data_IF_081263742352
#
_entry.id   IF_081263742352
#
_cell.length_a   1.000
_cell.length_b   1.000
_cell.length_c   1.000
_cell.angle_alpha   90.00
_cell.angle_beta   90.00
_cell.angle_gamma   90.00
#
_symmetry.space_group_name_H-M   'P 1'
#
loop_
_entity.id
_entity.type
_entity.pdbx_description
1 polymer ?
#
# COMPACT_ATOMS: atom_id res chain seq x y z
N UNK A 1 -5.22 30.49 -43.56
CA UNK A 1 -5.17 29.44 -42.86
C UNK A 1 -6.49 28.51 -42.88
N UNK A 2 -6.35 27.28 -43.08
CA UNK A 2 -7.78 26.32 -43.31
C UNK A 2 -8.04 25.76 -42.34
N UNK A 3 -9.09 26.35 -42.40
CA UNK A 3 -9.57 25.95 -40.60
C UNK A 3 -9.28 24.43 -40.14
N UNK A 4 -9.74 23.41 -40.89
CA UNK A 4 -9.48 21.77 -41.31
C UNK A 4 -7.84 21.78 -40.78
N UNK A 5 -6.98 22.70 -41.22
CA UNK A 5 -5.75 22.76 -40.65
C UNK A 5 -5.07 22.66 -39.25
N UNK A 6 -6.17 24.09 -38.97
CA UNK A 6 -5.77 24.01 -36.73
C UNK A 6 -6.28 23.06 -36.54
N UNK A 7 -7.55 22.31 -36.87
CA UNK A 7 -7.82 21.81 -35.77
C UNK A 7 -7.07 20.78 -35.98
N UNK A 8 -7.10 19.67 -37.26
CA UNK A 8 -5.76 18.60 -37.03
C UNK A 8 -4.50 19.12 -36.21
N UNK A 9 -3.62 20.26 -36.35
CA UNK A 9 -2.90 21.06 -35.49
C UNK A 9 -3.11 20.77 -34.00
N UNK A 10 -4.56 20.86 -33.80
CA UNK A 10 -5.16 20.98 -32.44
C UNK A 10 -5.21 19.67 -31.80
N UNK A 11 -5.89 18.68 -32.85
CA UNK A 11 -5.65 17.44 -32.26
C UNK A 11 -4.61 17.26 -32.16
N UNK A 12 -3.59 16.72 -32.80
CA UNK A 12 -2.40 16.29 -33.04
C UNK A 12 -1.39 16.63 -31.45
N UNK A 13 -1.15 17.92 -31.45
CA UNK A 13 -1.04 18.55 -30.03
C UNK A 13 -1.50 18.16 -28.82
N UNK A 14 -2.69 17.74 -28.68
CA UNK A 14 -3.77 17.08 -27.80
C UNK A 14 -2.97 15.70 -27.55
N UNK A 15 -2.42 14.81 -28.72
CA UNK A 15 -2.33 13.44 -28.75
C UNK A 15 -1.08 13.84 -27.71
N UNK A 16 -0.38 14.65 -27.94
CA UNK A 16 1.25 14.54 -27.37
C UNK A 16 1.29 15.03 -25.97
N UNK A 17 0.22 15.38 -25.74
CA UNK A 17 -0.25 15.62 -24.26
C UNK A 17 -0.25 14.43 -23.32
N UNK A 18 -0.97 13.02 -23.62
CA UNK A 18 -1.21 12.13 -22.97
C UNK A 18 0.06 11.13 -22.98
N UNK A 19 1.09 11.70 -22.52
CA UNK A 19 2.08 10.60 -21.70
C UNK A 19 1.26 9.56 -20.47
N UNK A 20 0.79 8.57 -21.01
CA UNK A 20 0.36 8.00 -20.08
C UNK A 20 2.38 6.16 -19.43
N UNK A 21 2.94 7.50 -18.63
CA UNK A 21 4.02 6.82 -18.65
C UNK A 21 3.64 4.96 -17.80
N UNK A 22 3.92 4.12 -18.63
CA UNK A 22 3.54 2.82 -17.98
C UNK A 22 4.42 2.81 -16.65
N UNK A 23 4.36 1.68 -15.65
CA UNK A 23 4.97 1.32 -14.87
C UNK A 23 6.65 0.73 -15.69
N UNK A 24 7.58 1.14 -15.00
CA UNK A 24 9.04 0.67 -15.18
C UNK A 24 9.72 -0.02 -13.79
N UNK A 25 10.41 -1.22 -14.11
CA UNK A 25 11.59 -1.44 -13.08
C UNK A 25 12.30 -0.07 -13.25
N UNK A 26 12.60 0.53 -13.67
CA UNK A 26 14.28 1.16 -13.80
C UNK A 26 13.46 2.67 -14.01
N UNK A 27 12.11 2.78 -13.21
CA UNK A 27 12.13 4.44 -13.06
C UNK A 27 12.61 5.25 -12.46
N UNK A 28 13.09 4.23 -11.47
CA UNK A 28 14.19 5.71 -10.51
C UNK A 28 15.65 5.41 -10.99
N UNK A 29 16.08 4.83 -11.78
CA UNK A 29 17.53 4.30 -12.01
C UNK A 29 18.47 5.84 -12.03
N UNK A 30 18.22 6.48 -13.03
CA UNK A 30 18.78 7.94 -13.01
C UNK A 30 18.43 8.97 -11.82
N UNK A 31 17.41 8.86 -11.60
CA UNK A 31 16.87 10.13 -10.57
C UNK A 31 17.22 9.74 -9.16
N UNK A 32 16.67 8.53 -9.29
CA UNK A 32 17.17 8.08 -7.56
C UNK A 32 17.53 6.76 -7.61
N UNK A 33 19.29 6.22 -7.97
CA UNK A 33 19.15 5.00 -7.85
C UNK A 33 19.68 3.88 -6.78
N UNK A 34 19.44 4.99 -6.07
CA UNK A 34 19.80 4.49 -4.81
C UNK A 34 18.13 3.83 -4.07
N UNK A 35 16.90 3.46 -4.26
CA UNK A 35 15.79 4.17 -3.76
C UNK A 35 15.54 2.58 -2.98
N UNK A 36 15.57 1.59 -3.98
CA UNK A 36 15.43 -0.05 -3.55
C UNK A 36 15.81 -0.29 -2.15
N UNK A 37 17.23 0.04 -2.35
CA UNK A 37 18.13 -0.15 -1.13
C UNK A 37 18.22 0.34 -0.13
N UNK A 38 17.28 1.87 0.05
CA UNK A 38 16.68 2.78 1.26
C UNK A 38 15.59 2.25 1.60
N UNK A 39 14.47 1.19 0.99
CA UNK A 39 13.32 1.34 1.65
C UNK A 39 13.69 -0.18 1.85
N UNK A 40 14.61 -1.08 1.61
CA UNK A 40 14.54 -2.37 1.79
C UNK A 40 15.58 -1.80 3.20
N UNK A 41 16.30 -1.17 3.57
CA UNK A 41 17.13 -1.13 4.81
C UNK A 41 16.21 -0.53 5.81
N UNK A 42 14.84 -0.04 5.67
CA UNK A 42 13.86 0.65 6.54
C UNK A 42 13.04 -0.59 6.84
N UNK A 43 12.76 -1.63 6.06
CA UNK A 43 11.95 -2.95 6.44
C UNK A 43 13.01 -3.70 6.80
N UNK A 44 14.28 -3.81 6.59
CA UNK A 44 14.67 -5.22 7.33
C UNK A 44 14.69 -4.26 8.85
N UNK A 45 15.25 -3.44 8.83
CA UNK A 45 15.29 -2.47 10.92
C UNK A 45 14.22 -2.56 10.95
N UNK A 46 13.03 -2.58 10.73
CA UNK A 46 11.90 -2.72 11.26
C UNK A 46 11.36 -3.85 11.82
N UNK A 47 11.63 -4.93 10.40
CA UNK A 47 11.04 -6.56 10.95
C UNK A 47 12.37 -7.20 11.81
N UNK A 48 13.38 -6.55 12.21
CA UNK A 48 14.48 -6.95 13.67
C UNK A 48 13.97 -6.79 14.75
N UNK A 49 13.15 -5.69 15.05
CA UNK A 49 12.53 -5.61 15.60
C UNK A 49 10.52 -5.78 16.24
N UNK A 50 10.09 -5.80 15.27
CA UNK A 50 8.68 -5.97 15.58
C UNK A 50 8.70 -7.25 13.92
N UNK A 51 8.05 -8.79 14.74
CA UNK A 51 7.69 -9.91 13.67
C UNK A 51 6.65 -9.46 12.60
N UNK A 52 5.94 -8.75 13.28
CA UNK A 52 4.14 -8.96 12.47
C UNK A 52 4.26 -7.59 11.20
N UNK A 53 5.74 -7.04 11.16
CA UNK A 53 5.30 -5.98 10.12
C UNK A 53 5.94 -6.53 8.74
N UNK A 54 6.30 -8.12 8.60
CA UNK A 54 5.88 -7.98 6.83
C UNK A 54 4.71 -8.41 6.80
N UNK A 55 3.75 -8.96 7.55
CA UNK A 55 2.07 -9.03 7.32
C UNK A 55 1.43 -7.88 6.90
N UNK A 56 1.79 -7.01 7.60
CA UNK A 56 0.95 -5.42 8.09
C UNK A 56 1.45 -4.25 6.70
N UNK A 57 2.83 -4.65 6.23
CA UNK A 57 3.24 -3.79 5.10
C UNK A 57 2.69 -4.36 3.68
N UNK A 58 2.18 -6.10 3.73
CA UNK A 58 1.72 -6.64 2.90
C UNK A 58 0.41 -6.07 2.63
N UNK A 59 -0.11 -6.35 4.06
CA UNK A 59 -1.60 -5.92 4.11
C UNK A 59 -1.98 -4.42 3.78
N UNK A 60 -1.22 -3.68 4.45
CA UNK A 60 -1.17 -2.29 3.66
C UNK A 60 -0.91 -2.20 2.73
N UNK A 61 -0.23 -2.81 1.65
CA UNK A 61 -0.12 -2.59 0.75
C UNK A 61 -1.77 -2.77 -0.49
N UNK A 62 -2.08 -4.04 0.03
CA UNK A 62 -3.39 -4.86 -0.52
C UNK A 62 -4.45 -3.89 0.17
N UNK A 63 -4.73 -3.11 1.08
CA UNK A 63 -5.34 -2.06 0.98
C UNK A 63 -6.02 -0.92 0.24
N UNK A 64 -4.17 -0.63 0.27
CA UNK A 64 -3.93 1.15 -0.70
C UNK A 64 -4.58 0.16 -2.17
N UNK A 65 -4.24 -0.52 -2.89
CA UNK A 65 -4.41 -0.95 -3.81
C UNK A 65 -6.02 -1.17 -4.60
N UNK A 66 -6.81 -2.17 -2.91
CA UNK A 66 -7.97 -2.18 -3.33
C UNK A 66 -8.93 -1.19 -3.13
N UNK A 67 -8.45 0.03 -2.74
CA UNK A 67 -9.09 0.98 -2.80
C UNK A 67 -8.46 2.87 -3.46
N UNK A 68 -9.30 2.93 -4.84
CA UNK A 68 -9.17 3.33 -5.55
C UNK A 68 -7.96 3.71 -6.59
N UNK A 69 -7.02 2.38 -6.03
CA UNK A 69 -5.85 2.16 -6.73
C UNK A 69 -4.37 2.39 -5.63
N UNK A 70 -3.65 1.58 -6.18
CA UNK A 70 -2.11 1.67 -5.67
C UNK A 70 -1.73 3.38 -5.70
N UNK A 71 -2.28 4.42 -4.65
CA UNK A 71 -2.35 5.62 -4.83
C UNK A 71 -1.71 6.00 -3.17
N UNK A 72 -1.32 5.25 -2.76
CA UNK A 72 -1.21 5.63 -0.78
C UNK A 72 -1.80 6.52 -0.22
N UNK A 73 -3.54 6.60 -0.80
CA UNK A 73 -4.33 7.38 -0.27
C UNK A 73 -4.64 6.45 1.19
N UNK A 74 -4.30 5.49 1.46
CA UNK A 74 -4.07 4.68 2.61
C UNK A 74 -3.57 4.98 4.29
N UNK A 75 -2.01 6.14 3.03
CA UNK A 75 -1.66 6.38 4.08
C UNK A 75 -1.83 8.31 5.10
N UNK A 76 -2.78 8.52 3.82
CA UNK A 76 -3.69 10.41 4.90
C UNK A 76 -4.27 10.33 5.89
N UNK A 77 -3.65 11.54 6.67
CA UNK A 77 -4.26 11.44 7.70
C UNK A 77 -5.82 12.22 8.00
N UNK A 78 -6.69 11.83 8.82
CA UNK A 78 -8.10 12.33 9.59
C UNK A 78 -7.19 14.06 9.49
N UNK A 79 -8.10 15.11 8.61
CA UNK A 79 -8.54 16.00 9.17
C UNK A 79 -9.63 16.95 9.10
N UNK A 80 -9.52 17.68 9.65
CA UNK A 80 -10.93 18.56 9.89
C UNK A 80 -12.00 17.85 9.92
N UNK A 81 -13.24 17.73 9.45
CA UNK A 81 -14.55 17.35 9.02
C UNK A 81 -13.98 15.75 8.11
N UNK A 82 -12.88 15.59 7.51
CA UNK A 82 -12.81 14.24 6.80
C UNK A 82 -12.24 13.10 7.58
N UNK A 83 -13.15 12.09 7.30
CA UNK A 83 -12.23 10.55 8.07
C UNK A 83 -11.79 9.93 7.01
N UNK A 84 -10.08 9.99 7.10
CA UNK A 84 -8.99 9.19 6.48
C UNK A 84 -9.81 7.73 6.40
N UNK A 85 -8.87 7.09 5.17
CA UNK A 85 -9.14 5.44 5.53
C UNK A 85 -8.53 4.54 6.45
N UNK A 86 -7.52 5.23 7.00
CA UNK A 86 -6.64 4.96 8.19
C UNK A 86 -7.85 4.43 9.57
N UNK A 87 -8.65 5.44 9.38
CA UNK A 87 -9.46 5.33 10.71
C UNK A 87 -11.15 4.89 10.06
N UNK A 88 -10.55 3.88 9.02
CA UNK A 88 -12.08 2.96 8.52
C UNK A 88 -12.00 1.50 9.08
N UNK A 89 -12.97 0.89 9.25
CA UNK A 89 -13.42 0.22 10.23
C UNK A 89 -12.04 -1.13 10.08
N UNK A 90 -12.06 -1.65 8.42
CA UNK A 90 -11.10 -2.47 8.44
C UNK A 90 -9.70 -2.13 8.62
N UNK A 91 -9.64 -0.46 8.31
CA UNK A 91 -7.79 -0.13 8.32
C UNK A 91 -7.59 -0.33 10.32
N UNK A 92 -8.96 -0.20 11.20
CA UNK A 92 -7.83 0.38 12.58
C UNK A 92 -6.95 -0.46 13.04
N UNK A 93 -7.33 -2.43 12.41
CA UNK A 93 -5.57 -2.78 12.96
C UNK A 93 -4.32 -2.82 11.80
N UNK A 94 -4.56 -2.23 11.33
CA UNK A 94 -3.46 -1.68 10.04
C UNK A 94 -2.31 -0.67 10.93
N UNK A 95 -1.38 -1.24 10.87
CA UNK A 95 -0.45 -0.55 11.42
C UNK A 95 1.34 -0.62 10.83
N UNK A 96 2.32 -0.79 11.29
CA UNK A 96 3.43 -0.05 10.78
C UNK A 96 3.80 0.74 9.76
N UNK A 97 2.81 1.81 9.70
CA UNK A 97 2.86 2.92 9.20
C UNK A 97 4.54 3.95 9.24
N UNK A 98 5.06 3.89 10.46
CA UNK A 98 6.62 4.61 11.02
C UNK A 98 7.21 3.61 9.68
N UNK A 99 7.13 2.33 9.23
CA UNK A 99 8.31 1.82 8.27
C UNK A 99 8.34 2.57 6.82
N UNK A 100 6.92 3.20 6.41
CA UNK A 100 6.65 4.10 5.48
C UNK A 100 7.38 5.81 5.62
N UNK A 101 6.66 5.88 7.21
CA UNK A 101 7.47 7.13 7.29
C UNK A 101 9.27 7.02 6.95
N UNK A 102 9.56 6.50 7.67
CA UNK A 102 10.98 6.45 8.02
C UNK A 102 11.94 5.63 6.60
N UNK A 103 11.22 5.33 5.73
CA UNK A 103 12.13 5.25 4.04
C UNK A 103 11.85 6.29 3.41
N UNK A 104 10.65 6.93 3.68
CA UNK A 104 10.05 8.23 3.23
C UNK A 104 11.39 9.20 3.53
N UNK A 105 11.62 9.11 4.57
CA UNK A 105 12.46 10.83 4.95
C UNK A 105 13.79 10.13 4.71
N UNK A 106 14.40 8.90 4.97
CA UNK A 106 15.74 8.78 4.04
C UNK A 106 15.94 8.67 2.51
N UNK A 107 14.20 8.64 2.13
CA UNK A 107 14.65 9.00 0.94
C UNK A 107 14.55 10.08 0.05
N UNK A 108 14.08 11.19 1.41
CA UNK A 108 14.01 13.06 0.91
C UNK A 108 15.57 13.04 1.15
N UNK A 109 15.98 12.73 2.11
CA UNK A 109 17.52 13.21 2.41
C UNK A 109 18.54 12.96 1.10
N UNK A 110 18.34 11.98 0.29
CA UNK A 110 19.16 11.52 -0.80
C UNK A 110 18.63 12.15 -2.67
N UNK A 111 17.02 12.06 -2.50
CA UNK A 111 16.60 12.72 -3.56
C UNK A 111 15.26 13.27 -3.20
N UNK A 112 15.76 14.44 -3.04
CA UNK A 112 13.66 15.18 -2.72
C UNK A 112 12.92 15.23 -3.70
N UNK A 113 11.72 15.32 -3.01
CA UNK A 113 10.49 15.09 -4.31
C UNK A 113 10.64 13.82 -5.15
N UNK A 114 11.27 13.21 -5.50
CA UNK A 114 11.77 12.03 -6.43
C UNK A 114 10.76 11.04 -6.40
N UNK A 115 10.65 10.27 -5.24
CA UNK A 115 9.80 8.67 -5.46
C UNK A 115 9.28 9.02 -4.10
N UNK A 116 7.60 8.02 -4.93
CA UNK A 116 6.51 8.75 -4.40
C UNK A 116 5.98 7.77 -3.23
N UNK A 117 4.96 7.61 -2.67
CA UNK A 117 4.84 7.08 -1.32
C UNK A 117 4.36 5.90 -1.98
N UNK A 118 3.82 5.68 -2.76
CA UNK A 118 2.76 4.39 -3.68
C UNK A 118 4.13 4.01 -3.91
N UNK A 119 5.14 4.28 -4.51
CA UNK A 119 5.93 3.09 -5.11
C UNK A 119 6.60 2.42 -3.94
N UNK A 120 6.77 3.54 -2.44
CA UNK A 120 7.12 3.15 -1.05
C UNK A 120 6.83 1.86 -0.62
N UNK A 121 5.27 1.98 -0.50
CA UNK A 121 4.60 0.78 0.25
C UNK A 121 4.53 -0.31 -0.98
N UNK A 122 4.32 -0.31 -2.23
CA UNK A 122 4.34 -1.44 -3.26
C UNK A 122 6.02 -2.00 -2.80
N UNK A 123 7.13 -1.36 -2.65
CA UNK A 123 8.25 -1.93 -2.78
C UNK A 123 8.59 -2.07 -1.25
N UNK A 124 8.17 -1.92 -0.60
CA UNK A 124 7.94 -1.94 0.89
C UNK A 124 7.53 -3.60 1.17
N UNK A 125 6.32 -3.45 0.63
CA UNK A 125 5.28 -5.40 0.75
C UNK A 125 6.15 -6.49 -0.17
N UNK A 126 7.08 -5.96 -0.98
CA UNK A 126 7.93 -6.66 -1.79
C UNK A 126 8.95 -7.04 -0.65
N UNK A 127 9.64 -6.38 -0.57
CA UNK A 127 11.02 -6.75 0.12
C UNK A 127 10.25 -7.32 1.72
N UNK A 128 9.30 -6.94 2.24
CA UNK A 128 8.43 -7.74 3.49
C UNK A 128 8.76 -9.40 3.19
N UNK A 129 8.00 -10.07 1.86
CA UNK A 129 8.08 -11.28 1.29
C UNK A 129 9.22 -11.98 0.98
N UNK A 130 9.88 -11.04 0.24
CA UNK A 130 11.27 -11.57 0.22
C UNK A 130 12.35 -11.94 1.09
N UNK A 131 12.34 -10.75 1.94
CA UNK A 131 12.97 -11.00 3.53
C UNK A 131 12.08 -12.06 4.05
N UNK A 132 11.05 -12.40 4.29
CA UNK A 132 10.58 -13.38 4.68
C UNK A 132 10.76 -15.25 4.60
N UNK A 133 11.33 -15.11 3.25
CA UNK A 133 12.00 -16.04 2.63
C UNK A 133 10.75 -16.59 1.05
N UNK A 134 10.17 -15.42 1.07
CA UNK A 134 9.33 -15.79 0.09
C UNK A 134 10.06 -15.13 -1.14
N UNK A 135 9.31 -15.13 -2.41
CA UNK A 135 10.13 -15.14 -3.83
C UNK A 135 10.02 -13.37 -4.16
N UNK A 136 11.27 -13.39 -5.09
CA UNK A 136 11.31 -12.12 -5.42
C UNK A 136 11.19 -11.79 -6.79
N UNK A 137 10.81 -10.49 -6.84
CA UNK A 137 10.48 -9.85 -8.67
C UNK A 137 10.85 -8.47 -8.32
N UNK A 138 10.57 -8.28 -9.82
CA UNK A 138 11.11 -6.61 -10.22
C UNK A 138 9.63 -6.01 -9.95
N UNK A 139 9.78 -4.74 -9.08
CA UNK A 139 8.89 -3.93 -8.72
C UNK A 139 8.24 -2.91 -9.91
N UNK A 140 7.47 -2.97 -10.78
CA UNK A 140 7.13 -1.80 -11.78
C UNK A 140 7.69 -0.10 -10.67
N UNK A 141 7.15 0.80 -11.18
CA UNK A 141 7.42 2.04 -10.24
C UNK A 141 6.79 3.11 -10.81
N UNK A 142 6.71 4.04 -10.96
CA UNK A 142 6.53 5.20 -11.49
C UNK A 142 4.81 5.69 -10.82
N UNK A 143 4.42 4.96 -9.80
CA UNK A 143 2.48 5.78 -9.46
C UNK A 143 3.18 6.84 -8.84
N UNK A 144 1.75 7.56 -8.53
CA UNK A 144 1.83 9.14 -8.46
C UNK A 144 0.38 8.66 -6.73
N UNK A 145 0.86 9.99 -6.09
CA UNK A 145 0.45 9.99 -4.82
C UNK A 145 -1.36 10.57 -4.59
N UNK A 146 -1.83 9.45 -3.81
CA UNK A 146 -3.42 10.18 -4.21
C UNK A 146 -3.40 11.46 -3.26
N UNK A 147 -4.71 12.05 -3.43
CA UNK A 147 -4.90 13.40 -2.49
C UNK A 147 -6.23 12.76 -1.99
N UNK A 148 -6.93 11.98 -1.91
CA UNK A 148 -8.67 11.68 -1.53
C UNK A 148 -7.88 10.15 -0.93
N UNK A 149 -8.60 10.24 0.08
CA UNK A 149 -8.83 9.12 1.17
C UNK A 149 -9.71 9.32 1.67
N UNK A 150 -10.84 8.18 2.47
CA UNK A 150 -12.19 8.60 3.06
C UNK A 150 -12.60 7.46 3.77
N UNK A 151 -12.84 7.16 5.00
CA UNK A 151 -13.38 5.96 5.82
C UNK A 151 -14.54 5.20 5.15
N UNK A 152 -15.06 5.48 4.79
CA UNK A 152 -16.23 5.18 3.95
C UNK A 152 -16.29 3.96 2.79
N UNK A 153 -14.85 4.49 1.92
CA UNK A 153 -14.38 3.96 1.23
C UNK A 153 -13.82 2.41 1.44
N UNK A 154 -13.65 2.18 2.73
CA UNK A 154 -12.91 1.31 3.02
C UNK A 154 -13.80 -0.12 3.03
N UNK A 155 -14.90 0.28 3.15
CA UNK A 155 -16.21 -0.91 3.17
C UNK A 155 -16.25 -1.60 1.52
N UNK A 156 -15.61 -1.60 0.46
CA UNK A 156 -15.15 -1.81 -0.57
C UNK A 156 -14.46 -3.21 -0.76
N UNK A 157 -13.25 -3.36 0.79
CA UNK A 157 -12.66 -4.59 1.04
C UNK A 157 -13.40 -5.34 1.46
N UNK A 158 -12.57 -6.84 0.66
CA UNK A 158 -13.49 -7.95 1.05
C UNK A 158 -13.95 -8.09 2.60
N UNK A 159 -14.93 -8.63 3.03
CA UNK A 159 -14.71 -8.85 4.65
C UNK A 159 -14.55 -10.17 4.72
N UNK A 160 -14.21 -10.50 5.69
CA UNK A 160 -13.73 -12.26 6.28
C UNK A 160 -14.85 -13.28 6.17
N UNK A 161 -15.65 -12.36 6.02
CA UNK A 161 -17.38 -13.39 5.93
C UNK A 161 -17.80 -13.56 4.44
N UNK A 162 -17.20 -12.99 3.56
CA UNK A 162 -17.71 -13.40 2.35
C UNK A 162 -17.52 -14.93 1.86
N UNK A 163 -18.71 -15.10 1.05
CA UNK A 163 -18.34 -16.57 0.67
C UNK A 163 -17.38 -16.16 -0.52
N UNK A 164 -17.46 -17.65 -1.32
CA UNK A 164 -16.52 -17.20 -2.40
C UNK A 164 -17.21 -16.61 -3.63
N UNK A 165 -18.69 -16.59 -4.10
CA UNK A 165 -19.03 -15.64 -5.07
C UNK A 165 -18.85 -14.40 -4.97
N UNK A 166 -18.92 -13.99 -3.71
CA UNK A 166 -19.08 -12.42 -3.27
C UNK A 166 -17.58 -11.77 -3.61
N UNK A 167 -16.42 -13.25 -2.80
CA UNK A 167 -14.64 -12.70 -2.67
C UNK A 167 -14.38 -12.70 -4.40
N UNK A 168 -15.17 -13.06 -5.43
CA UNK A 168 -14.72 -13.38 -6.90
C UNK A 168 -15.52 -12.32 -7.45
N UNK A 169 -16.43 -11.40 -7.15
CA UNK A 169 -16.89 -10.29 -7.47
C UNK A 169 -15.91 -9.50 -6.80
N UNK A 170 -15.84 -8.67 -5.76
CA UNK A 170 -14.75 -8.51 -5.38
C UNK A 170 -13.74 -7.96 -5.54
N UNK A 171 -12.96 -9.35 -6.26
CA UNK A 171 -11.57 -8.96 -6.82
C UNK A 171 -11.80 -8.75 -8.52
N UNK A 172 -13.03 -9.66 -8.89
CA UNK A 172 -13.03 -9.28 -10.23
C UNK A 172 -13.70 -7.42 -10.56
N UNK A 173 -14.12 -6.80 -9.89
CA UNK A 173 -14.63 -5.26 -10.16
C UNK A 173 -12.79 -4.45 -10.29
N UNK A 174 -11.86 -5.28 -9.60
CA UNK A 174 -10.51 -4.50 -9.43
C UNK A 174 -9.53 -5.25 -10.97
N UNK A 175 -10.15 -5.70 -11.69
CA UNK A 175 -9.85 -6.78 -12.84
C UNK A 175 -8.75 -8.13 -12.15
N UNK A 176 -8.96 -8.26 -11.19
CA UNK A 176 -8.35 -9.38 -10.37
C UNK A 176 -8.86 -10.86 -10.94
N UNK A 177 -8.37 -11.84 -11.13
CA UNK A 177 -9.13 -13.42 -11.40
C UNK A 177 -9.23 -14.05 -10.31
N UNK A 178 -10.15 -15.12 -11.18
CA UNK A 178 -9.75 -16.59 -9.90
C UNK A 178 -8.26 -16.99 -9.11
N UNK A 179 -7.72 -17.23 -10.19
CA UNK A 179 -6.76 -17.56 -10.27
C UNK A 179 -5.57 -16.51 -8.82
N UNK A 180 -6.02 -15.21 -9.06
CA UNK A 180 -5.24 -13.60 -8.23
C UNK A 180 -6.13 -13.74 -7.02
N UNK A 181 -7.22 -14.15 -6.88
CA UNK A 181 -7.96 -14.15 -5.54
C UNK A 181 -7.15 -15.77 -4.93
N UNK A 182 -7.01 -16.76 -5.40
CA UNK A 182 -6.46 -17.74 -4.27
C UNK A 182 -5.03 -17.40 -4.06
N UNK A 183 -4.33 -17.23 -4.85
CA UNK A 183 -2.81 -16.68 -4.99
C UNK A 183 -2.97 -15.61 -3.67
N UNK A 184 -3.56 -14.66 -3.92
CA UNK A 184 -3.38 -13.52 -2.56
C UNK A 184 -4.06 -13.79 -1.62
N UNK A 185 -4.98 -14.82 -0.68
CA UNK A 185 -5.70 -15.16 0.20
C UNK A 185 -4.57 -16.59 0.26
N UNK A 186 -3.79 -17.39 0.32
CA UNK A 186 -2.95 -17.92 0.41
C UNK A 186 -1.97 -17.37 0.89
N UNK A 187 -1.35 -16.71 1.71
CA UNK A 187 0.30 -16.73 2.05
C UNK A 187 0.84 -17.48 2.47
N UNK A 188 1.60 -18.57 1.83
CA UNK A 188 2.27 -19.80 1.56
C UNK A 188 3.46 -19.96 3.33
N UNK A 189 3.30 -18.38 3.31
CA UNK A 189 4.63 -18.41 4.79
C UNK A 189 4.33 -17.07 5.73
N UNK A 190 3.61 -17.04 5.65
CA UNK A 190 3.17 -16.08 6.90
C UNK A 190 2.21 -17.02 7.86
N UNK A 191 2.81 -17.21 9.29
CA UNK A 191 1.64 -17.53 10.43
C UNK A 191 0.63 -17.18 10.56
N UNK A 192 0.08 -15.71 9.67
CA UNK A 192 -0.91 -15.01 9.64
C UNK A 192 -1.10 -14.84 8.13
N UNK A 193 -2.03 -15.69 7.87
CA UNK A 193 -2.83 -15.90 6.18
C UNK A 193 -4.39 -14.98 6.81
N UNK A 194 -4.56 -14.71 5.88
CA UNK A 194 -6.07 -13.92 5.64
C UNK A 194 -7.24 -14.92 6.30
N UNK A 195 -6.53 -16.25 6.43
CA UNK A 195 -7.34 -17.35 7.36
C UNK A 195 -7.29 -17.67 8.43
N UNK A 196 -6.43 -16.58 9.03
CA UNK A 196 -6.40 -16.27 10.51
C UNK A 196 -7.55 -15.27 11.12
N UNK A 197 -8.02 -14.94 9.99
CA UNK A 197 -9.77 -14.06 10.21
C UNK A 197 -10.86 -15.23 10.43
N UNK A 198 -10.54 -16.25 10.44
CA UNK A 198 -12.10 -17.42 9.99
C UNK A 198 -11.79 -17.85 12.02
N UNK A 199 -13.39 -17.99 12.34
CA UNK A 199 -13.28 -18.18 13.88
C UNK A 199 -12.82 -19.43 14.20
N UNK A 200 -11.32 -19.46 14.75
CA UNK A 200 -10.98 -20.97 15.56
C UNK A 200 -12.58 -20.88 16.41
N UNK A 201 -12.76 -22.33 15.70
CA UNK A 201 -14.16 -22.97 16.82
C UNK A 201 -12.67 -23.76 17.50
N UNK A 202 -12.66 -23.23 18.99
CA UNK A 202 -12.94 -23.97 20.15
C UNK A 202 -12.18 -23.07 21.16
N UNK A 203 -12.94 -22.95 21.99
CA UNK A 203 -12.89 -22.83 23.50
C UNK A 203 -12.24 -21.84 24.31
N UNK A 204 -12.21 -21.20 25.15
CA UNK A 204 -12.12 -20.61 26.53
C UNK A 204 -10.81 -19.43 26.80
N UNK A 205 -11.83 -18.39 27.10
CA UNK A 205 -11.78 -17.31 28.24
C UNK A 205 -10.41 -16.38 28.06
N UNK A 206 -10.47 -15.65 29.28
CA UNK A 206 -10.54 -14.03 28.40
C UNK A 206 -8.96 -13.41 29.39
N UNK A 207 -8.50 -12.41 28.32
CA UNK A 207 -7.16 -11.76 28.75
C UNK A 207 -7.56 -10.40 30.07
N UNK A 208 -7.63 -11.03 31.49
CA UNK A 208 -7.32 -10.38 32.58
C UNK A 208 -6.02 -9.74 32.24
N UNK A 209 -6.07 -8.76 33.32
CA UNK A 209 -4.42 -7.84 33.56
C UNK A 209 -3.68 -6.76 32.59
N UNK A 210 -4.21 -5.84 33.09
CA UNK A 210 -2.84 -4.53 32.39
C UNK A 210 -1.81 -4.59 32.36
N UNK A 211 -1.40 -5.15 31.31
CA UNK A 211 0.02 -4.84 30.48
C UNK A 211 0.34 -4.52 29.27
N UNK A 212 -0.82 -4.10 28.54
CA UNK A 212 -0.66 -4.48 26.67
C UNK A 212 -1.39 -3.24 26.31
N UNK A 213 -1.57 -2.32 27.29
CA UNK A 213 -2.33 -0.84 26.69
C UNK A 213 -1.12 0.40 26.79
N UNK A 214 0.26 0.26 26.01
CA UNK A 214 0.88 1.12 26.38
C UNK A 214 1.94 0.98 24.87
N UNK A 215 1.78 1.17 23.76
CA UNK A 215 1.84 1.68 22.68
C UNK A 215 1.45 2.91 21.68
N UNK A 216 0.83 3.75 22.58
CA UNK A 216 0.91 5.21 22.10
C UNK A 216 1.76 6.35 22.23
N UNK A 217 1.93 7.00 21.34
CA UNK A 217 2.76 8.19 21.22
C UNK A 217 4.32 8.21 21.44
N UNK A 218 4.70 8.29 19.80
CA UNK A 218 5.99 8.39 19.90
C UNK A 218 6.19 8.89 18.02
N UNK A 219 6.60 10.16 17.68
CA UNK A 219 6.85 10.12 16.53
C UNK A 219 5.59 11.38 15.89
N UNK A 220 5.77 12.29 16.52
CA UNK A 220 4.57 13.91 15.61
C UNK A 220 5.27 14.59 14.52
N UNK A 221 6.58 13.84 14.26
CA UNK A 221 7.96 15.26 13.47
C UNK A 221 8.00 14.57 11.79
N UNK A 222 7.80 13.96 11.27
CA UNK A 222 7.59 13.39 9.86
C UNK A 222 6.65 12.93 8.95
N UNK A 223 5.20 12.99 9.24
CA UNK A 223 4.07 12.88 8.58
C UNK A 223 3.80 13.81 7.32
N UNK A 224 4.89 14.57 6.87
CA UNK A 224 4.25 15.83 5.92
C UNK A 224 4.85 15.24 4.23
N UNK A 225 5.73 14.30 4.13
CA UNK A 225 6.29 14.41 3.03
C UNK A 225 5.70 12.84 2.30
N UNK A 226 4.94 12.30 2.96
CA UNK A 226 3.56 11.61 1.95
C UNK A 226 2.16 12.42 2.07
N UNK A 227 1.74 13.53 2.52
CA UNK A 227 0.82 13.99 2.49
C UNK A 227 1.08 15.38 2.68
#
# INVERSE_FOLDING_TARGET
MNVNFLNLLLTVILAFFFDTEALSPHYYDHTCPKADQIVTNAVKKAMANDKTVPAALSRMHFHDCFIRGCDASVLLDSKGKNKAEKDGPPNISLHAFYVIDNAKKALEEQCPGVVSCADIVSLAARYAVALSGGPTWEVPKGRKDGKVSKAIETRQLPAPTFNISQLRQSFGQRGLSMHDLVVLSVDPHSSYSMAGLLPRQSSASPCDNQLQCAWFSHGRLSWLQCV
#
